data_IF_709327745292
#
_entry.id   IF_709327745292
#
_cell.length_a   1.000
_cell.length_b   1.000
_cell.length_c   1.000
_cell.angle_alpha   90.00
_cell.angle_beta   90.00
_cell.angle_gamma   90.00
#
_symmetry.space_group_name_H-M   'P 1'
#
loop_
_entity.id
_entity.type
_entity.pdbx_description
1 polymer ?
#
# COMPACT_ATOMS: atom_id res chain seq x y z
N UNK A 1 -10.50 -26.70 5.04
CA UNK A 1 -11.26 -26.04 5.77
C UNK A 1 -11.59 -24.41 5.76
N UNK A 2 -12.65 -24.06 5.23
CA UNK A 2 -12.59 -22.72 4.46
C UNK A 2 -14.06 -22.13 5.52
N UNK A 3 -13.76 -21.83 6.39
CA UNK A 3 -14.30 -21.06 8.20
C UNK A 3 -15.04 -19.90 8.18
N UNK A 4 -15.44 -19.28 8.19
CA UNK A 4 -15.13 -18.02 8.67
C UNK A 4 -15.00 -17.44 10.07
N UNK A 5 -13.56 -16.97 9.92
CA UNK A 5 -13.61 -16.20 11.49
C UNK A 5 -13.76 -15.20 12.31
N UNK A 6 -14.12 -14.88 12.94
CA UNK A 6 -14.15 -13.51 13.83
C UNK A 6 -12.94 -13.53 14.23
N UNK A 7 -12.80 -11.67 13.93
CA UNK A 7 -11.61 -11.17 13.92
C UNK A 7 -11.88 -9.49 15.13
N UNK A 8 -11.07 -8.93 15.97
CA UNK A 8 -11.15 -7.59 15.92
C UNK A 8 -10.92 -6.89 14.85
N UNK A 9 -11.54 -6.08 14.64
CA UNK A 9 -11.24 -4.69 13.33
C UNK A 9 -11.24 -3.72 14.03
N UNK A 10 -10.04 -2.80 13.40
CA UNK A 10 -10.40 -1.24 14.09
C UNK A 10 -11.14 -0.23 13.55
N UNK A 11 -12.19 -0.69 12.29
CA UNK A 11 -13.05 0.21 11.80
C UNK A 11 -14.54 -0.46 12.15
N UNK A 12 -14.73 -2.05 12.22
CA UNK A 12 -15.72 -2.00 12.73
C UNK A 12 -16.01 -2.85 14.01
N UNK A 13 -14.79 -3.35 14.73
CA UNK A 13 -14.96 -3.38 15.97
C UNK A 13 -14.39 -5.02 15.72
N UNK A 14 -15.68 -5.45 15.35
CA UNK A 14 -15.47 -7.11 15.32
C UNK A 14 -15.71 -7.32 13.47
N UNK A 15 -15.32 -8.29 12.94
CA UNK A 15 -15.68 -8.70 11.34
C UNK A 15 -15.45 -10.46 11.38
N UNK A 16 -16.49 -11.03 10.57
CA UNK A 16 -16.00 -12.05 10.24
C UNK A 16 -15.73 -12.29 8.71
N UNK A 17 -13.95 -13.22 8.82
CA UNK A 17 -13.46 -13.26 7.20
C UNK A 17 -13.54 -14.23 7.08
N UNK A 18 -13.55 -14.54 5.45
CA UNK A 18 -13.14 -15.80 5.00
C UNK A 18 -11.88 -15.78 4.30
N UNK A 19 -11.07 -16.87 4.41
CA UNK A 19 -9.85 -16.62 3.68
C UNK A 19 -9.92 -17.82 2.64
N UNK A 20 -10.34 -17.04 0.99
CA UNK A 20 -10.41 -17.77 -0.11
C UNK A 20 -9.58 -19.20 0.05
N UNK A 21 -10.49 -19.86 -0.58
CA UNK A 21 -9.41 -21.22 -0.92
C UNK A 21 -8.96 -20.73 -2.41
N UNK A 22 -7.26 -21.73 -2.43
CA UNK A 22 -6.71 -21.44 -3.33
C UNK A 22 -5.95 -22.39 -4.07
N UNK A 23 -6.53 -23.82 -3.65
CA UNK A 23 -6.72 -24.75 -4.41
C UNK A 23 -6.81 -25.18 -5.54
N UNK A 24 -7.55 -24.30 -6.30
CA UNK A 24 -7.79 -24.31 -7.83
C UNK A 24 -7.38 -23.15 -8.91
N UNK A 25 -6.16 -22.40 -8.11
CA UNK A 25 -5.46 -21.06 -8.25
C UNK A 25 -4.58 -21.63 -9.38
N UNK A 26 -4.83 -21.46 -10.56
CA UNK A 26 -3.44 -22.11 -11.47
C UNK A 26 -2.27 -21.32 -11.32
N UNK A 27 -1.22 -22.66 -11.40
CA UNK A 27 0.26 -21.89 -11.07
C UNK A 27 0.62 -20.75 -12.29
N UNK A 28 0.49 -19.39 -12.17
CA UNK A 28 1.44 -18.84 -13.00
C UNK A 28 2.71 -18.90 -13.21
N UNK A 29 3.28 -18.62 -14.11
CA UNK A 29 5.12 -18.04 -14.60
C UNK A 29 5.39 -17.37 -14.49
N UNK A 30 6.29 -16.50 -13.47
CA UNK A 30 7.10 -15.68 -14.04
C UNK A 30 7.58 -15.05 -15.15
N UNK A 31 7.77 -14.43 -15.77
CA UNK A 31 8.12 -13.99 -17.02
C UNK A 31 9.56 -13.22 -17.21
N UNK A 32 10.43 -13.05 -17.62
CA UNK A 32 11.63 -12.29 -17.64
C UNK A 32 11.09 -10.80 -18.12
N UNK A 33 11.87 -9.98 -17.37
CA UNK A 33 11.20 -8.59 -17.27
C UNK A 33 11.57 -8.04 -18.63
N UNK A 34 12.49 -8.50 -19.50
CA UNK A 34 12.73 -8.44 -20.95
C UNK A 34 11.69 -7.93 -21.79
N UNK A 35 10.81 -9.64 -21.67
CA UNK A 35 9.72 -9.57 -22.16
C UNK A 35 8.15 -9.26 -21.69
N UNK A 36 8.16 -9.10 -20.54
CA UNK A 36 7.43 -8.03 -19.65
C UNK A 36 6.89 -6.67 -20.87
N UNK A 37 8.41 -6.42 -21.10
CA UNK A 37 8.61 -4.54 -21.41
C UNK A 37 8.71 -4.95 -23.04
N UNK A 38 9.00 -5.97 -23.72
CA UNK A 38 9.28 -6.06 -24.82
C UNK A 38 7.49 -5.96 -26.01
N UNK A 39 6.82 -7.05 -25.21
CA UNK A 39 5.64 -7.03 -25.42
C UNK A 39 4.82 -5.87 -25.63
N UNK A 40 4.61 -5.10 -25.02
CA UNK A 40 3.24 -4.07 -25.25
C UNK A 40 4.38 -2.97 -25.92
N UNK A 41 5.65 -2.77 -25.78
CA UNK A 41 6.11 -1.69 -26.70
C UNK A 41 6.01 -2.30 -28.01
N UNK A 42 6.49 -3.59 -28.91
CA UNK A 42 6.03 -4.27 -29.65
C UNK A 42 4.66 -4.08 -30.23
N UNK A 43 3.58 -4.22 -29.54
CA UNK A 43 2.03 -4.34 -29.54
C UNK A 43 1.71 -2.89 -30.19
N UNK A 44 2.47 -1.78 -29.22
CA UNK A 44 1.99 -0.13 -29.96
C UNK A 44 2.92 -0.21 -31.04
N UNK A 45 3.82 -0.49 -31.65
CA UNK A 45 4.78 -0.38 -33.01
C UNK A 45 3.78 -1.06 -34.09
N UNK A 46 3.29 -1.96 -33.74
CA UNK A 46 2.56 -2.75 -34.76
C UNK A 46 1.07 -2.18 -35.22
N UNK A 47 0.94 -1.62 -33.94
CA UNK A 47 -0.60 -0.63 -34.20
C UNK A 47 -0.26 0.71 -34.96
N UNK A 48 1.34 1.19 -34.36
CA UNK A 48 1.73 2.40 -35.69
C UNK A 48 1.63 2.35 -36.86
N UNK A 49 2.60 1.34 -37.03
CA UNK A 49 2.39 0.75 -38.57
C UNK A 49 1.43 0.40 -39.30
N UNK A 50 0.16 -0.28 -38.15
CA UNK A 50 -1.28 -0.73 -39.31
C UNK A 50 -1.63 0.91 -39.35
N UNK A 51 -1.70 1.97 -38.81
CA UNK A 51 -2.49 3.04 -38.99
C UNK A 51 -1.28 4.23 -39.81
N UNK A 52 0.34 3.57 -39.71
CA UNK A 52 0.76 4.52 -40.68
C UNK A 52 0.50 3.43 -42.48
N UNK A 53 -0.07 2.61 -42.27
CA UNK A 53 0.22 1.64 -43.92
C UNK A 53 -1.35 2.38 -44.11
N UNK A 54 -2.51 2.39 -43.23
CA UNK A 54 -3.58 2.77 -43.64
C UNK A 54 -4.07 3.94 -43.97
N UNK A 55 -3.13 5.00 -43.83
CA UNK A 55 -3.60 5.86 -44.40
C UNK A 55 -2.12 6.43 -45.93
N UNK A 56 -1.27 5.29 -46.18
CA UNK A 56 -0.57 5.52 -47.11
C UNK A 56 -0.59 4.48 -48.29
N UNK A 57 -1.39 3.25 -48.12
CA UNK A 57 -1.48 2.41 -48.91
C UNK A 57 -3.19 2.86 -49.73
N UNK A 58 -3.22 2.27 -50.91
CA UNK A 58 -4.95 2.21 -51.96
C UNK A 58 -5.65 1.14 -51.02
N UNK A 59 -5.26 0.43 -50.21
CA UNK A 59 -5.63 -1.05 -50.03
C UNK A 59 -5.51 -1.31 -48.51
N UNK A 60 -6.12 -2.40 -48.20
CA UNK A 60 -5.99 -2.67 -46.60
C UNK A 60 -4.82 -3.35 -46.17
N UNK A 61 -4.59 -2.97 -45.16
CA UNK A 61 -3.00 -3.10 -45.02
C UNK A 61 -3.11 -4.55 -43.83
N UNK A 62 -3.26 -5.53 -44.87
CA UNK A 62 -3.64 -7.07 -43.91
C UNK A 62 -2.10 -7.22 -43.50
N UNK A 63 -0.73 -7.27 -44.12
CA UNK A 63 0.50 -7.44 -43.37
C UNK A 63 -0.06 -7.05 -41.50
N UNK A 64 0.27 -5.82 -41.41
CA UNK A 64 0.26 -4.87 -40.75
C UNK A 64 -0.41 -5.09 -39.63
N UNK A 65 -1.95 -5.36 -39.89
CA UNK A 65 -2.94 -5.92 -39.05
C UNK A 65 -2.39 -7.06 -38.72
N UNK A 66 -2.14 -8.53 -39.16
CA UNK A 66 -1.81 -9.35 -38.80
C UNK A 66 -0.60 -9.42 -37.89
N UNK A 67 0.49 -8.98 -38.34
CA UNK A 67 1.32 -8.40 -37.24
C UNK A 67 0.73 -8.05 -35.81
N UNK A 68 0.16 -6.84 -35.78
CA UNK A 68 -0.58 -6.43 -34.81
C UNK A 68 -1.85 -7.17 -33.98
N UNK A 69 -2.23 -8.48 -34.75
CA UNK A 69 -3.35 -8.73 -33.94
C UNK A 69 -2.43 -10.28 -33.14
N UNK A 70 -0.91 -10.62 -33.80
CA UNK A 70 -0.14 -11.50 -33.35
C UNK A 70 0.09 -11.25 -32.31
N UNK A 71 0.81 -9.43 -32.06
CA UNK A 71 1.18 -9.07 -30.67
C UNK A 71 0.89 -8.62 -29.38
N UNK A 72 -0.75 -8.10 -30.22
CA UNK A 72 -1.81 -8.37 -28.65
C UNK A 72 -1.78 -9.63 -28.30
N UNK A 73 -2.32 -10.82 -29.54
CA UNK A 73 -2.50 -12.17 -28.63
C UNK A 73 -1.22 -12.58 -27.99
N UNK A 74 -0.07 -12.37 -28.40
CA UNK A 74 0.85 -12.44 -27.41
C UNK A 74 0.94 -12.27 -26.03
N UNK A 75 0.13 -10.97 -25.99
CA UNK A 75 0.69 -9.85 -25.21
C UNK A 75 -0.64 -10.24 -24.34
N UNK A 76 -1.40 -10.47 -24.68
CA UNK A 76 -2.91 -11.07 -23.52
C UNK A 76 -2.37 -12.36 -22.98
N UNK A 77 -1.94 -13.19 -23.82
CA UNK A 77 -1.49 -14.94 -23.40
C UNK A 77 0.05 -14.71 -22.80
N UNK A 78 1.00 -13.91 -22.52
CA UNK A 78 1.32 -13.22 -21.53
C UNK A 78 0.78 -13.29 -20.11
N UNK A 79 0.68 -12.36 -20.17
CA UNK A 79 -0.55 -12.10 -19.25
C UNK A 79 -1.77 -13.43 -18.20
N UNK A 80 -2.59 -14.33 -19.28
CA UNK A 80 -2.82 -15.08 -18.85
C UNK A 80 -1.81 -16.18 -18.04
N UNK A 81 -0.41 -16.65 -18.68
CA UNK A 81 0.86 -17.42 -18.47
C UNK A 81 1.02 -17.18 -17.22
N UNK A 82 0.78 -15.56 -16.77
CA UNK A 82 1.62 -14.84 -15.76
C UNK A 82 0.70 -15.29 -14.58
N UNK A 83 -0.54 -15.10 -14.74
CA UNK A 83 -1.75 -14.92 -13.55
C UNK A 83 -0.77 -14.60 -12.27
N UNK A 84 -0.61 -12.88 -12.23
CA UNK A 84 0.11 -12.50 -11.58
C UNK A 84 -0.79 -12.11 -10.09
N UNK A 85 -2.06 -12.26 -10.05
CA UNK A 85 -3.26 -11.79 -9.12
C UNK A 85 -2.99 -13.37 -8.55
N UNK A 86 -3.37 -14.15 -9.34
CA UNK A 86 -3.48 -15.74 -8.64
C UNK A 86 -2.17 -15.84 -7.95
N UNK A 87 -0.85 -15.87 -8.39
CA UNK A 87 -0.06 -16.19 -7.56
C UNK A 87 0.22 -15.20 -6.38
N UNK A 88 -0.07 -13.84 -6.29
CA UNK A 88 -0.22 -13.02 -5.39
C UNK A 88 -1.57 -13.17 -4.46
N UNK A 89 -2.11 -13.86 -4.52
CA UNK A 89 -3.29 -14.44 -3.67
C UNK A 89 -3.33 -15.99 -3.09
N UNK A 90 -2.67 -16.60 -4.17
CA UNK A 90 -2.36 -18.00 -3.62
C UNK A 90 -0.71 -17.80 -2.20
N UNK A 91 0.10 -17.12 -2.55
CA UNK A 91 1.17 -16.10 -1.68
C UNK A 91 1.07 -15.95 -0.32
N UNK A 92 0.04 -15.08 -0.41
CA UNK A 92 -0.59 -14.24 0.97
C UNK A 92 -1.45 -15.38 1.51
N UNK A 93 -2.48 -15.89 1.58
CA UNK A 93 -2.99 -17.19 1.65
C UNK A 93 -2.49 -17.83 2.59
N UNK A 94 -1.27 -19.00 1.88
CA UNK A 94 -0.30 -19.74 2.58
C UNK A 94 0.33 -18.63 3.42
N UNK A 95 0.80 -17.11 3.48
CA UNK A 95 1.29 -16.84 4.74
C UNK A 95 0.07 -16.83 5.80
N UNK A 96 -0.56 -16.29 5.47
CA UNK A 96 -1.85 -16.58 6.65
C UNK A 96 -2.37 -17.67 7.41
N UNK A 97 -2.47 -18.87 6.29
CA UNK A 97 -2.41 -19.89 6.88
C UNK A 97 -1.27 -20.74 7.71
N UNK A 98 0.26 -20.30 7.45
CA UNK A 98 1.38 -20.66 8.03
C UNK A 98 1.47 -20.23 9.50
N UNK A 99 1.02 -18.62 9.69
CA UNK A 99 0.50 -17.85 11.01
C UNK A 99 -0.96 -17.88 11.68
N UNK A 100 -1.63 -18.55 10.57
CA UNK A 100 -3.03 -18.72 11.93
C UNK A 100 -3.50 -17.83 11.61
N UNK A 101 -3.39 -17.00 10.54
CA UNK A 101 -4.13 -15.09 10.19
C UNK A 101 -5.47 -15.61 9.14
N UNK A 102 -6.07 -15.00 9.19
CA UNK A 102 -6.70 -14.52 8.02
C UNK A 102 -6.92 -13.71 7.35
N UNK A 103 -6.79 -13.79 6.11
CA UNK A 103 -6.53 -13.07 4.67
C UNK A 103 -7.63 -13.02 3.70
N UNK A 104 -8.50 -11.40 3.19
CA UNK A 104 -8.33 -10.66 2.17
C UNK A 104 -8.38 -9.76 1.59
N UNK A 105 -8.34 -10.03 -0.30
CA UNK A 105 -8.28 -8.91 -0.87
C UNK A 105 -9.82 -8.73 -0.99
N UNK A 106 -11.06 -9.37 -1.37
CA UNK A 106 -11.99 -8.78 -2.07
C UNK A 106 -12.55 -7.74 -1.50
N UNK A 107 -12.65 -7.26 0.27
CA UNK A 107 -12.82 -5.92 0.53
C UNK A 107 -12.47 -4.91 0.01
N UNK A 108 -11.08 -5.34 -0.40
CA UNK A 108 -10.58 -3.33 -1.04
C UNK A 108 -10.52 -3.66 -2.62
N UNK A 109 -11.12 -4.53 -2.97
CA UNK A 109 -11.30 -4.75 -4.71
C UNK A 109 -11.70 -3.03 -4.60
N UNK A 110 -11.37 -2.30 -6.43
CA UNK A 110 -12.07 -1.08 -6.83
C UNK A 110 -13.23 -1.37 -7.29
N UNK A 111 -14.33 -1.16 -6.48
CA UNK A 111 -15.52 -1.05 -7.31
C UNK A 111 -16.00 -0.14 -8.66
N UNK A 112 -17.02 -0.52 -9.21
CA UNK A 112 -17.08 0.46 -10.73
C UNK A 112 -18.61 1.12 -10.31
N UNK A 113 -18.48 2.63 -10.19
CA UNK A 113 -19.48 3.57 -9.95
C UNK A 113 -19.96 4.06 -11.32
N UNK A 114 -20.86 4.59 -11.69
CA UNK A 114 -22.04 5.45 -12.72
C UNK A 114 -21.28 6.62 -12.40
N UNK A 115 -20.26 7.52 -12.73
CA UNK A 115 -20.31 8.88 -12.49
C UNK A 115 -21.04 9.69 -14.06
N UNK A 116 -21.32 11.18 -13.94
CA UNK A 116 -21.82 11.88 -14.60
C UNK A 116 -20.50 12.66 -15.11
N UNK A 117 -19.68 12.42 -16.01
CA UNK A 117 -18.77 13.73 -16.30
C UNK A 117 -19.36 14.67 -17.10
N UNK A 118 -19.03 15.64 -16.67
CA UNK A 118 -19.37 16.86 -17.43
C UNK A 118 -18.26 17.33 -19.09
N UNK A 119 -18.59 16.62 -20.17
CA UNK A 119 -17.90 17.22 -21.32
C UNK A 119 -18.26 18.61 -21.82
N UNK A 120 -17.62 19.01 -23.03
CA UNK A 120 -17.78 20.55 -23.83
C UNK A 120 -18.93 20.08 -24.83
N UNK A 121 -19.64 18.93 -24.22
CA UNK A 121 -20.67 18.45 -25.19
C UNK A 121 -22.03 17.96 -24.44
N UNK A 122 -21.96 18.18 -23.05
CA UNK A 122 -22.92 17.96 -22.27
C UNK A 122 -22.38 16.94 -21.12
N UNK A 123 -23.59 16.11 -20.42
CA UNK A 123 -23.26 15.32 -19.09
C UNK A 123 -22.90 13.49 -19.80
N UNK A 124 -22.28 13.21 -19.97
CA UNK A 124 -21.78 11.89 -20.42
C UNK A 124 -21.89 10.95 -19.02
N UNK A 125 -22.64 9.95 -19.04
CA UNK A 125 -22.60 8.98 -18.24
C UNK A 125 -21.49 7.70 -18.12
N UNK A 126 -20.19 7.86 -17.74
CA UNK A 126 -19.36 6.72 -17.99
C UNK A 126 -18.80 5.97 -16.40
N UNK A 127 -18.79 4.61 -16.62
CA UNK A 127 -18.24 4.07 -15.63
C UNK A 127 -16.67 3.68 -14.95
N UNK A 128 -16.32 4.67 -13.82
CA UNK A 128 -15.32 4.72 -13.57
C UNK A 128 -14.50 3.67 -12.36
N UNK A 129 -13.51 3.26 -11.89
CA UNK A 129 -12.95 2.51 -11.30
C UNK A 129 -12.89 3.52 -9.95
N UNK A 130 -13.75 3.29 -8.82
CA UNK A 130 -13.61 4.01 -7.65
C UNK A 130 -12.75 3.29 -6.30
N UNK A 131 -12.76 3.77 -5.15
CA UNK A 131 -12.12 3.05 -3.66
C UNK A 131 -13.39 1.91 -3.65
N UNK A 132 -13.47 0.98 -2.69
CA UNK A 132 -14.65 0.47 -2.17
C UNK A 132 -14.80 1.27 -1.01
N UNK A 133 -15.73 0.89 -0.45
CA UNK A 133 -16.49 1.37 0.90
C UNK A 133 -15.78 1.61 1.62
N UNK A 134 -14.83 -0.01 1.83
CA UNK A 134 -13.83 -0.67 2.87
C UNK A 134 -12.37 0.46 2.78
N UNK A 135 -11.93 0.44 1.82
CA UNK A 135 -11.20 1.67 1.43
C UNK A 135 -11.64 3.09 1.91
N UNK A 136 -12.43 3.30 1.68
CA UNK A 136 -12.32 4.61 2.40
C UNK A 136 -12.95 4.88 3.60
N UNK A 137 -13.66 3.75 4.14
CA UNK A 137 -13.67 3.70 6.03
C UNK A 137 -12.48 3.72 6.67
N UNK A 138 -11.33 3.14 5.85
CA UNK A 138 -10.15 2.82 6.18
C UNK A 138 -9.63 4.60 6.09
N UNK A 139 -9.47 5.04 5.48
CA UNK A 139 -8.58 6.27 4.74
C UNK A 139 -9.52 7.34 5.63
N UNK A 140 -10.70 7.20 5.99
CA UNK A 140 -11.73 8.26 6.95
C UNK A 140 -11.19 7.80 8.36
N UNK A 141 -11.25 6.64 8.74
CA UNK A 141 -10.32 6.07 10.37
C UNK A 141 -8.98 6.34 10.41
N UNK A 142 -8.67 7.18 9.77
CA UNK A 142 -6.88 7.24 9.47
C UNK A 142 -6.35 8.01 8.46
N UNK A 143 -7.11 9.51 8.32
CA UNK A 143 -6.50 10.05 7.14
C UNK A 143 -5.64 10.62 7.19
N UNK A 144 -4.74 10.55 8.79
CA UNK A 144 -3.32 10.95 8.87
C UNK A 144 -2.08 10.15 8.05
N UNK A 145 -2.43 9.15 7.93
CA UNK A 145 -1.61 7.84 7.07
C UNK A 145 -1.85 7.12 5.94
N UNK A 146 -2.91 8.01 5.70
CA UNK A 146 -3.56 7.04 4.44
C UNK A 146 -3.59 8.30 3.15
N UNK A 147 -4.06 9.27 3.43
CA UNK A 147 -4.04 10.63 2.51
C UNK A 147 -2.37 10.67 1.71
N UNK A 148 -2.22 11.19 0.64
CA UNK A 148 -1.35 11.74 0.18
C UNK A 148 -0.31 12.62 1.47
N UNK A 149 0.50 12.19 1.62
CA UNK A 149 1.58 12.67 3.12
C UNK A 149 2.62 13.53 1.71
N UNK A 150 3.62 14.96 2.60
CA UNK A 150 4.24 15.17 1.25
C UNK A 150 5.72 13.89 1.97
N UNK A 151 6.43 14.13 1.30
CA UNK A 151 7.47 12.94 1.43
C UNK A 151 7.35 11.55 0.40
N UNK A 152 5.11 11.90 0.50
CA UNK A 152 5.39 10.15 0.22
C UNK A 152 5.49 10.33 -1.37
N UNK A 153 5.67 8.91 -1.98
CA UNK A 153 5.53 8.76 -3.01
C UNK A 153 4.40 8.98 -3.73
N UNK A 154 3.27 8.28 -2.96
CA UNK A 154 1.77 7.88 -3.50
C UNK A 154 0.67 8.09 -2.32
N UNK A 155 -0.32 8.39 -2.10
CA UNK A 155 -1.29 7.92 -1.13
C UNK A 155 -1.33 7.02 -1.12
N UNK A 156 -1.51 6.12 0.02
CA UNK A 156 -1.44 4.69 0.51
C UNK A 156 -2.75 4.11 -0.22
N UNK A 157 -2.00 2.83 -0.97
CA UNK A 157 -2.97 2.04 -1.98
C UNK A 157 -2.83 0.68 -0.86
N UNK A 158 -4.26 -0.22 -0.57
CA UNK A 158 -3.91 -1.56 -0.27
C UNK A 158 -5.13 -2.31 -1.11
N UNK A 159 -4.56 -3.50 -1.28
CA UNK A 159 -5.28 -4.61 -1.76
C UNK A 159 -5.49 -5.95 -1.69
N UNK A 160 -5.00 -5.84 0.10
CA UNK A 160 -4.93 -7.13 0.98
C UNK A 160 -5.13 -6.62 2.09
N UNK A 161 -5.91 -7.06 2.93
CA UNK A 161 -5.98 -7.20 4.60
C UNK A 161 -5.79 -8.71 5.18
N UNK A 162 -4.55 -8.60 6.20
CA UNK A 162 -4.77 -9.53 7.16
C UNK A 162 -5.19 -9.37 9.02
N UNK A 163 -5.77 -10.20 9.31
CA UNK A 163 -6.06 -10.50 11.01
C UNK A 163 -5.91 -11.06 11.48
N UNK A 164 -5.11 -11.34 12.25
CA UNK A 164 -4.83 -12.27 13.30
C UNK A 164 -4.83 -11.99 14.72
N UNK A 165 -3.72 -12.90 15.28
CA UNK A 165 -3.35 -12.64 16.86
C UNK A 165 -1.72 -12.58 16.92
N UNK A 166 -0.94 -11.96 17.34
CA UNK A 166 0.55 -11.73 17.71
C UNK A 166 0.48 -13.11 17.97
N UNK A 167 1.96 -13.17 17.38
CA UNK A 167 2.59 -14.94 18.21
C UNK A 167 3.24 -14.46 19.80
N UNK A 168 3.91 -13.05 19.42
CA UNK A 168 4.48 -12.85 21.07
C UNK A 168 3.70 -12.46 22.03
N UNK A 169 2.79 -11.78 21.91
CA UNK A 169 1.62 -11.00 23.46
C UNK A 169 0.18 -11.54 23.16
N UNK A 170 -0.46 -12.33 22.02
CA UNK A 170 -1.98 -12.69 22.03
C UNK A 170 -2.21 -11.77 21.56
N UNK A 171 -2.29 -10.41 21.47
CA UNK A 171 -2.93 -9.32 21.01
C UNK A 171 -3.40 -9.74 19.64
N UNK A 172 -4.80 -8.85 19.74
CA UNK A 172 -5.31 -9.04 18.03
C UNK A 172 -4.41 -8.12 17.18
N UNK A 173 -4.85 -7.88 15.76
CA UNK A 173 -3.85 -7.59 15.03
C UNK A 173 -4.52 -7.09 13.92
N UNK A 174 -4.54 -5.92 13.08
CA UNK A 174 -4.73 -6.02 11.95
C UNK A 174 -3.82 -5.28 10.95
N UNK A 175 -3.68 -6.02 9.55
CA UNK A 175 -2.83 -5.00 8.64
C UNK A 175 -2.96 -5.11 7.39
N UNK A 176 -3.28 -3.41 6.74
CA UNK A 176 -3.70 -3.73 4.91
C UNK A 176 -2.15 -3.40 4.64
N UNK A 177 -2.53 -3.98 3.75
CA UNK A 177 -0.98 -4.33 2.15
C UNK A 177 -1.26 -3.46 1.02
N UNK A 178 -1.03 -2.85 0.41
CA UNK A 178 -0.61 -2.99 -1.08
C UNK A 178 0.46 -2.70 -1.34
N UNK A 179 0.85 -2.64 -3.08
CA UNK A 179 1.47 -2.47 -3.80
C UNK A 179 1.25 -2.58 -5.27
N UNK A 180 2.01 -1.34 -5.72
CA UNK A 180 1.65 -0.65 -6.85
C UNK A 180 3.29 -0.37 -7.64
N UNK A 181 2.82 -0.96 -8.87
CA UNK A 181 4.31 -1.36 -9.66
C UNK A 181 4.22 0.69 -10.55
N UNK A 182 5.90 0.70 -10.44
CA UNK A 182 6.31 1.94 -11.01
C UNK A 182 7.24 1.27 -12.41
N UNK A 183 7.75 1.86 -12.95
CA UNK A 183 8.89 1.95 -14.31
C UNK A 183 9.89 3.17 -13.35
N UNK A 184 10.74 2.38 -12.51
CA UNK A 184 11.90 3.18 -11.62
C UNK A 184 12.98 3.50 -12.67
N UNK A 185 12.84 2.91 -13.68
CA UNK A 185 13.88 3.27 -14.76
C UNK A 185 13.74 4.76 -15.52
N UNK A 186 12.51 5.08 -15.68
CA UNK A 186 12.38 6.11 -15.87
C UNK A 186 12.29 7.40 -14.74
N UNK A 187 12.07 7.23 -14.35
CA UNK A 187 11.63 8.31 -12.88
C UNK A 187 12.88 9.08 -13.40
N UNK A 188 12.56 10.52 -13.43
CA UNK A 188 13.44 11.80 -12.93
C UNK A 188 14.10 11.68 -11.88
N UNK A 189 13.78 11.20 -10.54
CA UNK A 189 14.13 11.60 -9.81
C UNK A 189 15.48 10.17 -9.54
N UNK A 190 17.23 10.32 -9.24
CA UNK A 190 17.77 9.55 -8.72
C UNK A 190 17.35 8.56 -7.88
N UNK A 191 16.79 9.05 -6.51
CA UNK A 191 16.42 8.29 -5.67
C UNK A 191 15.30 7.41 -5.80
N UNK A 192 14.28 7.26 -6.68
CA UNK A 192 13.10 6.34 -6.94
C UNK A 192 14.10 5.43 -7.95
N UNK A 193 15.35 5.44 -8.46
CA UNK A 193 16.13 4.25 -9.05
C UNK A 193 17.32 3.51 -8.11
N UNK A 194 16.97 3.67 -6.85
CA UNK A 194 17.31 2.85 -6.02
C UNK A 194 16.73 2.44 -5.01
N UNK A 195 16.55 0.97 -4.29
CA UNK A 195 15.98 0.75 -2.59
C UNK A 195 17.05 0.82 -1.84
N UNK A 196 16.62 1.03 -0.62
CA UNK A 196 17.37 0.90 0.59
C UNK A 196 18.42 -0.62 0.22
N UNK A 197 17.76 -1.66 0.57
CA UNK A 197 18.37 -2.42 0.12
C UNK A 197 19.11 -3.52 -1.25
N UNK A 198 19.96 -1.95 -1.64
CA UNK A 198 20.61 -1.96 -2.72
C UNK A 198 20.29 -2.41 -4.15
N UNK A 199 18.98 -2.71 -4.76
CA UNK A 199 18.82 -2.61 -5.97
C UNK A 199 18.88 -1.19 -6.82
N UNK A 200 19.10 -1.30 -8.10
CA UNK A 200 19.08 -0.49 -9.05
C UNK A 200 17.83 -0.64 -9.58
N UNK A 201 17.77 0.44 -10.45
CA UNK A 201 17.37 0.66 -12.30
C UNK A 201 15.89 -0.07 -12.20
N UNK A 202 15.04 0.17 -13.82
CA UNK A 202 14.54 -1.34 -14.07
C UNK A 202 13.31 -1.34 -13.41
N UNK A 203 12.07 -2.49 -13.42
CA UNK A 203 11.12 -1.86 -12.47
C UNK A 203 11.40 -1.60 -11.53
N UNK A 204 10.31 -1.17 -10.65
CA UNK A 204 9.86 -0.91 -9.23
C UNK A 204 8.87 -1.04 -8.48
N UNK A 205 8.35 -1.45 -7.36
CA UNK A 205 7.54 -1.61 -6.66
C UNK A 205 6.82 -0.63 -5.79
N UNK A 206 6.15 0.54 -5.38
CA UNK A 206 5.94 0.81 -4.37
C UNK A 206 5.15 0.28 -3.03
N UNK A 207 5.16 -0.50 -2.03
CA UNK A 207 4.29 -0.52 -1.19
C UNK A 207 3.55 -0.14 -0.08
N UNK A 208 2.60 -0.19 0.55
CA UNK A 208 2.16 0.72 1.57
C UNK A 208 1.79 -0.63 2.39
N UNK A 209 2.32 -0.39 3.54
CA UNK A 209 1.67 -1.48 5.01
C UNK A 209 1.08 -0.24 6.20
N UNK A 210 -0.21 -0.76 6.32
CA UNK A 210 -1.01 -0.12 7.60
C UNK A 210 -1.74 -0.76 8.39
N UNK A 211 -0.80 -1.36 9.58
CA UNK A 211 -1.12 -2.29 11.29
C UNK A 211 -1.90 -1.07 11.66
N UNK A 212 -3.03 -2.04 12.44
CA UNK A 212 -3.36 -1.17 13.47
C UNK A 212 -3.60 -2.70 14.67
N UNK A 213 -3.15 -1.77 15.59
CA UNK A 213 -3.55 -2.88 17.38
C UNK A 213 -4.03 -2.40 18.45
N UNK A 214 -4.86 -3.21 19.40
CA UNK A 214 -5.68 -2.52 20.53
C UNK A 214 -4.37 -3.20 21.76
N UNK A 215 -4.15 -1.47 22.02
CA UNK A 215 -3.65 -1.52 23.03
C UNK A 215 -4.14 -1.89 24.46
N UNK A 216 -5.69 -2.15 24.46
CA UNK A 216 -5.78 -2.88 26.29
C UNK A 216 -6.25 -1.85 26.76
N UNK A 217 -5.86 -0.72 26.74
CA UNK A 217 -6.01 1.10 27.51
C UNK A 217 -6.79 2.02 27.07
N UNK A 218 -7.35 2.68 26.98
CA UNK A 218 -7.92 3.74 26.61
C UNK A 218 -6.99 5.14 26.97
N UNK A 219 -6.63 5.28 26.07
CA UNK A 219 -5.12 6.74 25.87
C UNK A 219 -6.34 8.21 26.33
N UNK A 220 -7.60 8.39 25.68
CA UNK A 220 -8.74 9.33 25.57
C UNK A 220 -8.08 10.74 25.04
N UNK A 221 -7.21 10.08 24.28
CA UNK A 221 -6.32 11.90 23.29
C UNK A 221 -6.22 10.82 21.76
N UNK A 222 -6.44 11.53 20.86
CA UNK A 222 -6.20 11.43 19.67
C UNK A 222 -5.14 12.14 18.96
N UNK A 223 -3.83 11.63 19.07
CA UNK A 223 -2.04 11.77 18.69
C UNK A 223 -1.76 11.04 17.84
N UNK A 224 -1.31 12.15 16.32
CA UNK A 224 -0.83 11.62 15.35
C UNK A 224 0.47 12.22 14.75
N UNK A 225 1.03 11.33 14.59
CA UNK A 225 3.01 11.85 14.37
C UNK A 225 2.76 11.52 12.47
N UNK A 226 3.08 12.36 11.99
CA UNK A 226 3.55 12.45 10.13
C UNK A 226 5.04 12.77 10.03
N UNK A 227 5.15 12.25 8.89
CA UNK A 227 6.51 12.46 8.14
C UNK A 227 6.17 14.12 7.63
N UNK A 228 7.52 14.46 8.05
CA UNK A 228 6.84 16.49 8.12
C UNK A 228 6.13 17.11 6.11
N UNK A 229 5.30 17.53 7.04
CA UNK A 229 4.50 18.50 5.69
C UNK A 229 5.08 19.64 5.33
N UNK A 230 5.38 20.10 3.98
CA UNK A 230 5.76 21.18 3.40
C UNK A 230 3.83 22.17 3.19
N UNK A 231 3.21 20.82 3.26
CA UNK A 231 1.73 21.83 3.10
C UNK A 231 1.23 21.89 4.61
N UNK A 232 1.04 22.67 5.04
CA UNK A 232 0.02 22.88 6.07
C UNK A 232 0.27 24.36 6.46
N UNK A 233 -0.15 25.32 5.53
CA UNK A 233 -0.59 26.68 5.73
C UNK A 233 -1.91 26.98 6.26
N UNK A 234 -1.81 26.79 7.95
CA UNK A 234 -3.44 26.55 8.93
C UNK A 234 -2.81 27.26 9.80
N UNK A 235 -3.78 28.63 10.49
CA UNK A 235 -3.61 28.96 12.07
C UNK A 235 -3.40 27.92 13.08
N UNK A 236 -3.92 26.65 12.80
CA UNK A 236 -4.53 25.69 13.60
C UNK A 236 -3.60 24.67 13.57
N UNK A 237 -2.63 24.27 13.23
CA UNK A 237 -1.95 23.13 13.05
C UNK A 237 -0.91 23.24 13.87
N UNK A 238 -1.34 23.14 15.00
CA UNK A 238 -0.13 23.04 16.48
C UNK A 238 0.86 21.81 16.29
N UNK A 239 1.94 22.32 16.17
CA UNK A 239 3.02 21.06 16.15
C UNK A 239 3.42 21.28 17.54
N UNK A 240 3.42 19.89 17.90
CA UNK A 240 3.48 19.62 19.79
C UNK A 240 5.30 19.25 19.43
N UNK A 241 6.25 20.84 19.90
CA UNK A 241 7.35 20.09 19.83
C UNK A 241 8.08 18.79 21.44
N UNK A 242 8.62 18.34 20.81
CA UNK A 242 9.54 17.45 21.84
C UNK A 242 10.85 17.78 22.13
N UNK A 243 11.81 17.33 23.34
CA UNK A 243 13.04 17.62 23.38
C UNK A 243 13.75 17.08 22.30
N UNK A 244 13.48 16.24 21.46
CA UNK A 244 14.66 15.68 20.51
C UNK A 244 14.53 16.47 19.38
N UNK A 245 15.38 17.57 19.26
CA UNK A 245 15.57 18.26 17.81
C UNK A 245 15.70 17.46 16.64
N UNK A 246 16.07 16.10 16.39
CA UNK A 246 16.29 15.12 15.31
C UNK A 246 14.92 14.66 14.84
N UNK A 247 13.84 14.44 15.87
CA UNK A 247 12.60 14.32 15.73
C UNK A 247 11.84 15.41 15.13
N UNK A 248 12.10 16.61 15.77
CA UNK A 248 11.04 17.33 15.44
C UNK A 248 11.28 18.24 14.25
N UNK A 249 12.57 17.67 13.85
CA UNK A 249 12.92 17.80 12.40
C UNK A 249 12.63 16.97 11.52
N UNK A 250 11.88 15.71 11.35
CA UNK A 250 11.39 14.43 10.81
C UNK A 250 10.14 14.65 10.58
N UNK A 251 9.71 14.72 12.11
CA UNK A 251 7.98 14.92 12.49
C UNK A 251 7.26 15.79 12.26
N UNK A 252 6.10 16.08 12.12
CA UNK A 252 5.19 16.70 12.84
C UNK A 252 4.07 15.66 13.86
N UNK A 253 4.13 16.25 14.96
CA UNK A 253 2.93 15.99 15.93
C UNK A 253 2.13 16.90 16.01
N UNK A 254 0.75 16.07 15.96
CA UNK A 254 -0.51 16.70 16.07
C UNK A 254 -1.49 15.65 17.63
N UNK A 255 -2.20 17.10 18.02
CA UNK A 255 -3.21 16.18 18.65
C UNK A 255 -4.72 16.96 18.46
N UNK A 256 -5.70 15.93 18.27
CA UNK A 256 -7.07 16.59 18.34
C UNK A 256 -7.71 15.92 19.67
N UNK A 257 -7.75 17.07 20.53
CA UNK A 257 -8.37 17.12 21.55
C UNK A 257 -9.36 17.95 22.36
N UNK A 258 -10.94 17.59 22.45
CA UNK A 258 -12.06 18.84 22.66
C UNK A 258 -11.49 19.44 24.05
N UNK A 259 -10.85 19.07 24.87
CA UNK A 259 -10.00 19.15 25.92
C UNK A 259 -8.36 19.80 26.61
N UNK A 260 -8.42 21.22 25.94
CA UNK A 260 -7.51 22.18 25.94
C UNK A 260 -5.96 21.82 26.50
N UNK A 261 -5.22 22.15 27.40
CA UNK A 261 -3.65 22.48 27.56
C UNK A 261 -3.15 20.79 28.00
N UNK A 262 -3.73 20.11 28.30
CA UNK A 262 -3.91 18.50 28.92
C UNK A 262 -3.42 18.07 27.61
N UNK A 263 -3.90 18.13 26.31
CA UNK A 263 -3.09 17.27 25.03
C UNK A 263 -1.82 17.26 25.30
N UNK A 264 -1.17 18.29 25.15
CA UNK A 264 0.12 17.90 24.99
C UNK A 264 1.22 17.08 25.61
N UNK A 265 0.81 17.15 26.77
CA UNK A 265 1.47 16.31 28.20
C UNK A 265 0.91 15.03 27.32
N UNK A 266 -0.01 14.59 27.29
CA UNK A 266 -1.08 13.15 27.35
C UNK A 266 -0.12 12.84 25.34
N UNK A 267 -0.12 13.66 24.44
CA UNK A 267 1.04 13.63 23.82
C UNK A 267 2.78 13.29 23.78
N UNK A 268 3.07 14.02 24.57
CA UNK A 268 4.40 13.99 25.28
C UNK A 268 4.46 12.62 25.86
N UNK A 269 3.70 11.91 26.78
CA UNK A 269 3.59 10.79 27.61
C UNK A 269 3.02 9.47 26.99
N UNK A 270 2.89 9.65 25.33
CA UNK A 270 3.03 8.94 24.22
C UNK A 270 4.37 8.70 23.79
N UNK A 271 5.22 10.08 23.61
CA UNK A 271 6.26 9.87 22.47
C UNK A 271 7.61 10.31 23.52
N UNK A 272 7.42 9.01 24.40
CA UNK A 272 8.79 8.59 25.54
C UNK A 272 9.98 8.68 24.33
N UNK A 273 10.94 8.91 25.11
CA UNK A 273 12.43 9.17 24.32
C UNK A 273 12.58 7.98 23.68
N UNK A 274 12.52 6.52 23.81
CA UNK A 274 12.12 5.29 23.45
C UNK A 274 11.28 5.30 21.83
N UNK A 275 10.39 5.37 22.02
CA UNK A 275 9.35 6.13 20.88
C UNK A 275 9.81 6.84 20.17
N UNK A 276 10.28 7.74 20.37
CA UNK A 276 11.42 8.66 19.25
C UNK A 276 11.98 8.00 18.54
N UNK A 277 13.24 7.36 19.55
CA UNK A 277 14.42 6.35 18.93
C UNK A 277 14.00 5.81 17.64
N UNK A 278 12.96 4.95 18.28
CA UNK A 278 12.08 3.54 17.49
C UNK A 278 11.81 4.19 16.33
N UNK A 279 11.11 5.07 15.71
CA UNK A 279 10.97 5.97 15.51
C UNK A 279 11.89 6.78 14.25
N UNK A 280 12.67 6.91 14.82
CA UNK A 280 13.83 7.59 13.99
C UNK A 280 14.67 6.43 12.99
N UNK A 281 14.63 5.41 13.74
CA UNK A 281 15.29 3.55 13.35
C UNK A 281 14.71 3.38 12.27
N UNK A 282 12.84 3.65 12.28
CA UNK A 282 12.22 2.99 11.39
C UNK A 282 12.39 3.47 10.03
N UNK A 283 12.52 5.35 10.14
CA UNK A 283 13.00 6.05 9.23
C UNK A 283 13.76 5.77 8.84
N UNK A 284 14.93 5.38 9.08
CA UNK A 284 15.86 4.93 8.47
C UNK A 284 15.78 3.72 7.05
N UNK A 285 14.97 3.20 7.89
CA UNK A 285 14.93 2.03 7.21
C UNK A 285 13.84 1.91 6.09
N UNK A 286 12.64 2.67 6.39
CA UNK A 286 11.35 3.15 5.36
C UNK A 286 11.28 4.12 4.79
N UNK A 287 11.08 4.72 3.44
CA UNK A 287 11.09 5.82 2.98
C UNK A 287 10.01 6.74 3.91
N UNK A 288 9.25 6.56 4.54
CA UNK A 288 7.89 7.09 4.92
C UNK A 288 7.52 6.18 6.08
N UNK A 289 7.21 7.21 7.27
CA UNK A 289 6.80 6.31 8.60
C UNK A 289 5.86 7.56 9.45
N UNK A 290 4.58 6.85 10.12
CA UNK A 290 3.64 7.35 10.58
C UNK A 290 3.16 6.57 11.74
N UNK A 291 2.50 7.45 12.31
CA UNK A 291 1.89 6.58 13.84
C UNK A 291 0.47 7.39 14.25
N UNK A 292 -0.56 6.46 14.46
CA UNK A 292 -1.84 7.51 15.64
C UNK A 292 -2.13 6.75 16.12
N UNK A 293 -1.87 7.45 17.26
CA UNK A 293 -2.64 6.68 18.66
C UNK A 293 -3.93 7.43 18.90
N UNK A 294 -5.29 6.30 18.86
CA UNK A 294 -6.62 7.14 19.05
C UNK A 294 -7.01 6.06 19.97
N UNK A 295 -7.35 6.69 21.07
CA UNK A 295 -7.95 6.04 22.15
C UNK A 295 -7.39 5.03 22.82
N UNK A 296 -7.62 3.50 22.07
CA UNK A 296 -7.28 2.51 22.58
C UNK A 296 -7.05 1.63 21.59
N UNK A 297 -6.76 2.23 20.24
CA UNK A 297 -5.50 1.85 19.21
C UNK A 297 -4.71 2.58 18.76
N UNK A 298 -3.59 1.96 18.47
CA UNK A 298 -2.50 2.27 17.67
C UNK A 298 -2.41 1.94 16.19
N UNK A 299 -2.37 2.95 15.46
CA UNK A 299 -2.10 2.51 13.94
C UNK A 299 -1.04 3.17 13.26
N UNK A 300 -0.04 1.99 12.89
CA UNK A 300 1.46 1.76 12.13
C UNK A 300 1.29 1.97 11.07
N UNK A 301 2.02 3.48 10.31
CA UNK A 301 2.39 3.06 8.62
C UNK A 301 3.63 2.95 8.67
N UNK A 302 4.04 2.00 7.41
CA UNK A 302 5.70 2.40 6.59
C UNK A 302 5.37 2.20 4.95
N UNK A 303 5.75 3.11 4.13
CA UNK A 303 5.75 2.95 2.74
C UNK A 303 7.18 3.23 2.60
N UNK A 304 7.75 2.11 1.44
CA UNK A 304 8.98 2.28 1.01
C UNK A 304 8.95 1.57 -0.43
N UNK A 305 10.14 1.39 -1.36
CA UNK A 305 10.06 0.57 -2.51
C UNK A 305 11.04 -0.16 -3.17
N UNK A 306 10.61 -0.94 -3.53
CA UNK A 306 11.91 -2.21 -4.17
C UNK A 306 12.07 -1.98 -5.55
N UNK A 307 13.15 -1.66 -6.23
CA UNK A 307 13.65 -1.86 -7.40
C UNK A 307 14.34 -3.00 -8.06
N UNK A 308 14.65 -2.98 -9.28
CA UNK A 308 15.53 -3.77 -10.38
C UNK A 308 15.15 -5.32 -9.80
N UNK A 309 16.42 -5.99 -9.32
CA UNK A 309 16.34 -7.41 -9.29
C UNK A 309 15.70 -7.66 -7.81
N UNK A 310 15.12 -6.51 -6.81
CA UNK A 310 14.40 -6.72 -5.60
C UNK A 310 12.67 -6.53 -5.84
N UNK A 311 12.36 -5.72 -6.78
CA UNK A 311 11.27 -5.79 -7.15
C UNK A 311 10.61 -6.84 -8.15
N UNK A 312 11.26 -7.93 -8.24
CA UNK A 312 10.22 -9.61 -8.94
C UNK A 312 9.56 -9.55 -8.06
N UNK A 313 8.19 -10.15 -8.54
CA UNK A 313 7.40 -10.41 -7.88
C UNK A 313 6.90 -11.76 -6.87
N UNK A 314 7.89 -12.84 -7.27
CA UNK A 314 7.87 -13.13 -6.28
C UNK A 314 8.85 -13.22 -5.28
N UNK A 315 9.55 -11.98 -4.64
CA UNK A 315 10.29 -11.61 -3.85
C UNK A 315 9.30 -10.51 -3.14
N UNK A 316 8.57 -9.15 -3.62
CA UNK A 316 7.29 -8.63 -3.39
C UNK A 316 6.66 -9.64 -2.39
N UNK A 317 6.35 -10.07 -2.51
CA UNK A 317 5.34 -10.96 -1.51
C UNK A 317 6.28 -11.87 -0.84
N UNK A 318 7.32 -11.99 -0.85
CA UNK A 318 8.26 -12.87 0.18
C UNK A 318 8.65 -12.14 1.27
N UNK A 319 9.22 -10.22 0.61
CA UNK A 319 9.69 -9.09 1.37
C UNK A 319 8.62 -8.78 2.32
N UNK A 320 7.19 -8.84 1.84
CA UNK A 320 6.43 -8.18 2.35
C UNK A 320 5.34 -8.95 3.99
N UNK A 321 5.96 -10.24 3.56
CA UNK A 321 5.94 -11.48 4.58
C UNK A 321 6.69 -10.74 6.15
N UNK A 322 8.21 -10.73 5.30
CA UNK A 322 9.51 -10.62 6.33
C UNK A 322 8.47 -9.14 6.91
N UNK A 323 8.48 -8.32 6.11
CA UNK A 323 7.80 -7.01 6.25
C UNK A 323 7.18 -6.97 7.77
N UNK A 324 5.26 -7.88 7.29
CA UNK A 324 4.89 -7.85 8.22
C UNK A 324 4.90 -8.29 9.76
N UNK A 325 6.20 -9.32 9.48
CA UNK A 325 7.05 -10.04 10.86
C UNK A 325 7.88 -8.92 11.43
N UNK A 326 8.06 -7.70 10.78
CA UNK A 326 9.18 -6.47 11.37
C UNK A 326 8.15 -5.59 12.09
N UNK A 327 7.30 -5.64 11.21
CA UNK A 327 6.11 -4.48 11.30
C UNK A 327 5.41 -4.93 12.74
N UNK A 328 4.82 -6.35 12.96
CA UNK A 328 4.70 -6.99 14.34
C UNK A 328 5.55 -6.67 14.96
N UNK A 329 6.86 -7.04 14.89
CA UNK A 329 8.17 -6.51 15.94
C UNK A 329 8.31 -4.76 16.66
N UNK A 330 8.09 -4.14 15.10
CA UNK A 330 8.46 -2.89 15.25
C UNK A 330 6.96 -2.25 16.56
N UNK A 331 5.92 -2.92 16.37
CA UNK A 331 4.54 -2.60 16.73
C UNK A 331 4.79 -2.79 18.48
N UNK A 332 5.96 -3.84 18.87
CA UNK A 332 6.01 -4.39 20.41
C UNK A 332 7.10 -2.81 20.87
N UNK A 333 8.12 -2.68 19.95
CA UNK A 333 8.61 -1.34 20.61
C UNK A 333 7.93 -0.08 20.82
N UNK A 334 6.86 -0.06 19.61
CA UNK A 334 6.08 1.69 20.17
C UNK A 334 5.20 0.77 21.23
N UNK A 335 4.54 -0.26 21.10
CA UNK A 335 3.44 -0.56 22.37
C UNK A 335 3.69 -0.14 23.78
N UNK A 336 5.19 -1.16 23.96
CA UNK A 336 5.99 -0.95 25.02
C UNK A 336 6.38 0.42 25.80
N UNK A 337 6.63 1.49 24.77
CA UNK A 337 7.26 3.02 25.03
C UNK A 337 6.00 3.69 25.16
N UNK A 338 4.91 3.61 24.94
CA UNK A 338 3.12 3.88 24.79
C UNK A 338 2.65 3.72 26.02
N UNK A 339 3.13 2.30 26.59
CA UNK A 339 2.09 1.72 27.86
C UNK A 339 2.86 2.41 29.25
#
# INVERSE_FOLDING_TARGET
MSGRVTHWDPIKGEISVETPDVSDIRSGVVLPAPVRRMLPIGAILALLWTMVQGFWADGFPFVPVAVTTVMFALMFLAGELENRDGRQLKRRVELARRKGWSYTGKLMERVREFGTVMTSDGADRRTHLVKSERALAVEDRVPELTRLQVGSFVGAQFDGEFWGTSSNDGLPFWVAIGAMEMEAGLAANPALRRDARGGRGGFGVFYSLLGAYKLGRKTGVRAAVRPENLFHKGPLDRDIKTESIAFNEAFHVSCSNDAGADADLAVLSILTPATQTTLLDLLERYHTVGFVVDDDVLFFLAQDKLVGANAHPDRVDAHLADLLTEFEAAKFSLKNSVE
#
